data_IF_002689144389
#
_entry.id   IF_002689144389
#
_cell.length_a   1.000
_cell.length_b   1.000
_cell.length_c   1.000
_cell.angle_alpha   90.00
_cell.angle_beta   90.00
_cell.angle_gamma   90.00
#
_symmetry.space_group_name_H-M   'P 1'
#
loop_
_entity.id
_entity.type
_entity.pdbx_description
1 polymer ?
#
# COMPACT_ATOMS: atom_id res chain seq x y z
N UNK A 1 -13.27 5.76 6.06
CA UNK A 1 -12.49 5.31 6.03
C UNK A 1 -11.78 4.80 4.73
N UNK A 2 -10.55 4.63 4.60
CA UNK A 2 -9.94 3.85 2.94
C UNK A 2 -9.11 2.99 3.82
N UNK A 3 -9.03 1.83 3.02
CA UNK A 3 -7.49 1.11 2.72
C UNK A 3 -6.65 1.18 0.97
N UNK A 4 -5.30 1.76 1.52
CA UNK A 4 -4.56 2.07 0.49
C UNK A 4 -3.20 1.01 0.49
N UNK A 5 -2.69 0.73 -0.86
CA UNK A 5 -1.46 0.54 -1.12
C UNK A 5 -0.62 1.59 -1.21
N UNK A 6 0.37 1.53 0.03
CA UNK A 6 1.82 2.70 0.66
C UNK A 6 2.88 2.07 -0.33
N UNK A 7 3.68 2.88 -0.21
CA UNK A 7 5.33 2.75 -0.46
C UNK A 7 5.88 2.87 0.63
N UNK A 8 7.39 2.08 0.58
CA UNK A 8 7.99 1.98 1.74
C UNK A 8 9.11 3.15 1.64
N UNK A 9 8.95 3.77 2.77
CA UNK A 9 9.66 5.35 2.87
C UNK A 9 11.14 5.69 2.04
N UNK A 10 11.85 4.39 1.66
CA UNK A 10 13.24 4.27 1.32
C UNK A 10 13.08 3.14 0.01
N UNK A 11 14.03 3.32 -1.08
CA UNK A 11 14.46 2.14 -1.93
C UNK A 11 14.82 0.83 -1.40
N UNK A 12 15.81 0.71 0.43
CA UNK A 12 16.03 -0.24 0.37
C UNK A 12 14.71 -0.87 1.78
N UNK A 13 13.66 -0.05 2.34
CA UNK A 13 12.25 -0.43 2.52
C UNK A 13 11.37 -0.67 1.49
N UNK A 14 11.40 -0.11 -0.08
CA UNK A 14 10.83 -0.52 -0.61
C UNK A 14 10.91 -2.12 -1.30
N UNK A 15 12.02 -2.42 -1.22
CA UNK A 15 12.68 -3.99 -1.65
C UNK A 15 12.21 -4.96 -0.43
N UNK A 16 12.27 -4.27 0.91
CA UNK A 16 12.31 -5.70 1.51
C UNK A 16 10.59 -5.75 1.62
N UNK A 17 9.63 -4.70 1.68
CA UNK A 17 7.99 -4.66 1.57
C UNK A 17 7.99 -5.49 0.44
N UNK A 18 8.00 -5.26 -0.72
CA UNK A 18 7.96 -6.08 -2.12
C UNK A 18 8.38 -7.31 -2.06
N UNK A 19 9.43 -7.88 -1.16
CA UNK A 19 9.40 -9.16 -0.62
C UNK A 19 8.12 -10.01 -0.07
N UNK A 20 8.63 -9.03 1.70
CA UNK A 20 7.48 -9.53 2.30
C UNK A 20 6.16 -9.75 1.68
N UNK A 21 5.64 -8.73 0.85
CA UNK A 21 4.23 -9.32 0.38
C UNK A 21 3.96 -10.63 -0.65
N UNK A 22 5.18 -10.50 -1.21
CA UNK A 22 5.36 -11.79 -2.29
C UNK A 22 4.97 -13.15 -1.71
N UNK A 23 6.26 -13.09 -0.16
CA UNK A 23 6.11 -14.25 0.45
C UNK A 23 4.53 -14.47 1.63
N UNK A 24 3.91 -13.12 1.78
CA UNK A 24 2.61 -13.27 2.53
C UNK A 24 1.22 -13.89 1.32
N UNK A 25 1.61 -13.57 -0.09
CA UNK A 25 0.82 -14.00 -0.49
C UNK A 25 1.30 -15.62 -0.73
N UNK A 26 2.24 -16.08 -1.00
CA UNK A 26 2.67 -17.91 -0.89
C UNK A 26 1.79 -18.35 -0.42
N UNK A 27 2.04 -17.58 1.39
CA UNK A 27 1.25 -18.28 2.60
C UNK A 27 0.18 -18.46 2.49
N UNK A 28 -0.58 -17.62 1.70
CA UNK A 28 -2.24 -17.11 1.74
C UNK A 28 -2.47 -18.13 0.46
N UNK A 29 -1.57 -18.93 0.13
CA UNK A 29 -1.92 -20.18 -0.97
C UNK A 29 -1.96 -20.25 -2.07
N UNK A 30 -1.36 -18.58 -2.66
CA UNK A 30 -1.21 -18.14 -4.03
C UNK A 30 0.31 -18.54 -5.07
N UNK A 31 -0.23 -19.30 -6.32
CA UNK A 31 0.71 -19.79 -7.04
C UNK A 31 1.64 -18.80 -7.41
N UNK A 32 3.24 -19.23 -7.90
CA UNK A 32 4.07 -17.96 -8.02
C UNK A 32 3.85 -17.35 -9.52
N UNK A 33 2.89 -17.71 -10.64
CA UNK A 33 2.08 -17.27 -11.86
C UNK A 33 1.38 -16.48 -11.50
N UNK A 34 -0.20 -16.86 -10.74
CA UNK A 34 -0.98 -15.69 -10.45
C UNK A 34 -0.04 -14.65 -9.69
N UNK A 35 0.89 -14.87 -8.60
CA UNK A 35 1.51 -13.56 -8.12
C UNK A 35 2.63 -12.41 -9.52
N UNK A 36 2.91 -13.13 -10.66
CA UNK A 36 3.84 -12.78 -11.50
C UNK A 36 2.78 -12.07 -12.37
N UNK A 37 1.51 -12.84 -12.99
CA UNK A 37 0.12 -12.17 -13.79
C UNK A 37 0.09 -11.14 -13.24
N UNK A 38 -1.14 -11.17 -11.87
CA UNK A 38 -0.66 -9.92 -11.32
C UNK A 38 -0.36 -8.73 -11.12
N UNK A 39 0.95 -8.98 -10.80
CA UNK A 39 2.15 -7.88 -10.92
C UNK A 39 2.11 -7.34 -12.37
N UNK A 40 2.15 -8.10 -13.23
CA UNK A 40 2.64 -7.95 -14.76
C UNK A 40 0.62 -6.92 -15.08
N UNK A 41 -0.03 -6.81 -14.49
CA UNK A 41 -1.43 -6.49 -14.88
C UNK A 41 -1.39 -5.19 -13.94
N UNK A 42 -0.17 -4.85 -13.23
CA UNK A 42 -0.67 -3.21 -12.11
C UNK A 42 0.23 -2.58 -12.66
N UNK A 43 1.59 -3.05 -13.22
CA UNK A 43 3.16 -2.37 -13.66
C UNK A 43 2.18 -1.25 -14.58
N UNK A 44 2.63 -0.20 -14.03
CA UNK A 44 1.89 1.21 -15.02
C UNK A 44 0.90 1.25 -15.10
N UNK A 45 0.26 0.67 -14.15
CA UNK A 45 -0.98 1.24 -14.00
C UNK A 45 -1.60 1.78 -12.36
N UNK A 46 -0.84 0.84 -11.41
CA UNK A 46 -1.30 1.17 -10.20
C UNK A 46 0.14 1.74 -9.35
N UNK A 47 0.09 3.41 -9.48
CA UNK A 47 1.08 3.71 -8.47
C UNK A 47 0.71 4.00 -7.16
N UNK A 48 1.45 3.35 -5.84
CA UNK A 48 0.65 3.70 -4.75
C UNK A 48 1.92 5.03 -3.83
N UNK A 49 1.03 5.62 -3.39
CA UNK A 49 1.28 7.11 -2.47
C UNK A 49 2.15 6.48 -1.80
N UNK A 50 3.19 7.65 -0.96
CA UNK A 50 3.99 7.31 0.57
C UNK A 50 2.77 7.27 1.51
N UNK A 51 2.87 7.10 2.65
CA UNK A 51 1.57 7.73 4.02
C UNK A 51 1.62 8.98 3.69
N UNK A 52 2.68 9.50 3.93
CA UNK A 52 2.68 11.29 3.56
C UNK A 52 1.51 12.01 2.73
N UNK A 53 2.18 11.36 1.04
CA UNK A 53 1.28 11.44 -0.05
C UNK A 53 -0.03 11.61 0.10
N UNK A 54 -0.12 10.13 0.46
CA UNK A 54 -1.91 10.08 1.05
C UNK A 54 -2.58 10.83 2.03
N UNK A 55 -1.75 11.32 3.41
CA UNK A 55 -1.99 11.95 3.86
C UNK A 55 -2.28 13.91 3.55
N UNK A 56 -1.52 14.06 2.27
CA UNK A 56 -1.74 15.27 2.06
C UNK A 56 -2.85 15.57 0.73
N UNK A 57 -3.17 14.47 0.39
CA UNK A 57 -4.62 14.26 -0.80
C UNK A 57 -5.66 14.03 0.05
N UNK A 58 -5.61 13.90 1.03
CA UNK A 58 -6.61 13.50 2.04
C UNK A 58 -7.19 14.72 3.17
N UNK A 59 -6.05 15.77 3.24
CA UNK A 59 -6.38 16.90 3.97
C UNK A 59 -6.63 18.12 2.34
N UNK A 60 -6.33 17.88 1.34
CA UNK A 60 -6.75 18.18 -0.20
C UNK A 60 -7.88 18.15 -0.53
N UNK A 61 -8.40 17.09 -0.09
CA UNK A 61 -9.50 16.49 0.22
C UNK A 61 -11.00 17.40 1.10
N UNK A 62 -10.09 17.80 2.25
CA UNK A 62 -10.71 18.62 2.89
C UNK A 62 -11.30 18.03 4.26
N UNK A 63 -10.42 16.35 4.41
CA UNK A 63 -10.34 15.94 5.97
C UNK A 63 -9.40 16.53 6.82
N UNK A 64 -9.83 16.91 7.98
CA UNK A 64 -9.04 17.63 9.01
C UNK A 64 -7.96 16.82 10.22
N UNK A 65 -8.98 15.66 10.61
CA UNK A 65 -8.85 14.38 11.25
C UNK A 65 -7.99 13.10 10.39
N UNK A 66 -7.07 13.25 10.01
CA UNK A 66 -6.61 11.30 9.40
C UNK A 66 -5.14 10.61 10.38
N UNK A 67 -5.97 9.38 10.98
CA UNK A 67 -5.17 8.52 11.70
C UNK A 67 -5.07 7.30 10.90
N UNK A 68 -4.18 6.81 10.98
CA UNK A 68 -3.50 5.35 10.31
C UNK A 68 -3.97 4.68 11.82
N UNK A 69 -5.18 3.73 11.18
CA UNK A 69 -5.87 2.67 11.92
C UNK A 69 -5.49 1.53 11.86
N UNK A 70 -4.57 1.15 10.99
CA UNK A 70 -3.76 -0.18 10.30
C UNK A 70 -2.50 -0.18 9.70
N UNK A 71 -1.72 -0.81 9.72
CA UNK A 71 -0.30 -0.53 8.83
C UNK A 71 0.26 -2.71 8.96
N UNK A 72 -0.11 -3.08 7.46
CA UNK A 72 0.45 -4.45 7.36
C UNK A 72 1.50 -4.11 5.84
N UNK A 73 2.39 -4.81 6.12
CA UNK A 73 3.69 -4.72 4.82
C UNK A 73 3.20 -2.92 4.21
N UNK A 74 2.83 -3.61 2.84
CA UNK A 74 2.70 -2.25 2.36
C UNK A 74 1.03 -2.09 2.09
N UNK A 75 -0.09 -2.54 3.06
CA UNK A 75 -1.36 -1.85 2.98
C UNK A 75 -1.57 -0.62 4.28
N UNK A 76 -2.04 -0.14 4.03
CA UNK A 76 -2.49 1.36 5.00
C UNK A 76 -3.72 1.60 5.19
N UNK A 77 -4.55 1.50 6.65
CA UNK A 77 -5.84 1.87 6.38
C UNK A 77 -5.76 2.96 7.18
N UNK A 78 -6.96 3.98 6.73
CA UNK A 78 -6.50 5.83 7.22
C UNK A 78 -8.04 5.62 8.18
N UNK A 79 -8.75 6.19 8.91
CA UNK A 79 -9.49 6.76 9.42
C UNK A 79 -9.46 8.43 9.42
N UNK A 80 -10.38 9.06 8.97
CA UNK A 80 -10.63 10.31 8.41
C UNK A 80 -11.88 11.15 9.13
N UNK A 81 -11.68 12.21 9.48
CA UNK A 81 -13.13 13.33 10.16
C UNK A 81 -12.25 14.37 8.94
N UNK A 82 -14.02 15.00 8.94
CA UNK A 82 -14.23 16.37 8.48
C UNK A 82 -14.21 17.29 9.50
#
# INVERSE_FOLDING_TARGET
>A
MLFEKVRGPDARFQDVISSLYVDYKMQQGYTPSEILAKTRSLKGVLEPFSTAGNQDMLARAGFKDVMSIFKYICFEGFFCIK
#
